data_IF_880921355284
#
_entry.id   IF_880921355284
#
_cell.length_a   1.000
_cell.length_b   1.000
_cell.length_c   1.000
_cell.angle_alpha   90.00
_cell.angle_beta   90.00
_cell.angle_gamma   90.00
#
_symmetry.space_group_name_H-M   'P 1'
#
loop_
_entity.id
_entity.type
_entity.pdbx_description
1 polymer ?
#
# COMPACT_ATOMS: atom_id res chain seq x y z
N UNK A 1 -36.29 14.77 -3.24
CA UNK A 1 -35.33 15.08 -2.60
C UNK A 1 -34.03 13.52 -2.54
N UNK A 2 -33.20 13.54 -3.79
CA UNK A 2 -31.81 12.77 -3.18
C UNK A 2 -31.16 12.94 -2.45
N UNK A 3 -31.29 12.02 -1.55
CA UNK A 3 -30.29 12.25 -0.65
C UNK A 3 -28.98 11.66 -0.78
N UNK A 4 -27.96 13.18 -0.77
CA UNK A 4 -26.89 12.94 -1.02
C UNK A 4 -25.92 12.24 -0.10
N UNK A 5 -25.95 10.64 -0.58
CA UNK A 5 -24.62 9.14 -0.09
C UNK A 5 -23.76 10.13 -0.18
N UNK A 6 -23.73 10.50 1.30
CA UNK A 6 -21.87 11.09 1.56
C UNK A 6 -20.98 9.31 1.51
N UNK A 7 -20.38 9.69 0.36
CA UNK A 7 -19.33 8.39 0.30
C UNK A 7 -18.47 7.93 1.51
N UNK A 8 -18.41 7.72 2.25
CA UNK A 8 -17.73 7.27 3.36
C UNK A 8 -16.29 6.83 2.99
N UNK A 9 -15.26 7.15 3.11
CA UNK A 9 -14.25 6.63 2.31
C UNK A 9 -13.44 5.25 2.90
N UNK A 10 -14.70 4.54 2.86
CA UNK A 10 -14.33 3.11 3.61
C UNK A 10 -13.80 2.21 2.31
N UNK A 11 -13.78 2.15 1.22
CA UNK A 11 -13.20 1.24 0.58
C UNK A 11 -11.56 1.69 0.16
N UNK A 12 -11.86 3.12 0.18
CA UNK A 12 -10.03 3.33 0.75
C UNK A 12 -8.94 2.70 1.66
N UNK A 13 -10.17 3.20 2.93
CA UNK A 13 -9.06 2.45 4.10
C UNK A 13 -9.00 0.69 3.71
N UNK A 14 -10.17 0.14 3.58
CA UNK A 14 -10.29 -0.93 3.42
C UNK A 14 -8.96 -1.54 2.71
N UNK A 15 -9.15 -0.70 1.39
CA UNK A 15 -7.51 -1.42 0.17
C UNK A 15 -6.12 -0.85 1.24
N UNK A 16 -6.45 -0.33 1.91
CA UNK A 16 -5.25 -0.03 2.42
C UNK A 16 -4.51 -1.35 3.65
N UNK A 17 -5.52 -1.62 4.06
CA UNK A 17 -5.39 -2.68 5.00
C UNK A 17 -5.04 -4.18 4.02
N UNK A 18 -5.67 -4.30 3.48
CA UNK A 18 -5.25 -5.26 2.29
C UNK A 18 -3.50 -5.47 1.61
N UNK A 19 -3.53 -4.01 1.12
CA UNK A 19 -1.96 -3.68 0.84
C UNK A 19 -1.31 -3.99 1.35
N UNK A 20 -1.37 -3.36 2.68
CA UNK A 20 -0.49 -3.45 3.75
C UNK A 20 -0.40 -5.08 4.32
N UNK A 21 -1.08 -5.47 4.73
CA UNK A 21 -1.12 -7.28 5.09
C UNK A 21 -0.41 -8.04 3.56
N UNK A 22 -0.85 -8.08 2.57
CA UNK A 22 -0.10 -8.16 1.38
C UNK A 22 1.48 -7.73 0.83
N UNK A 23 1.57 -6.16 1.69
CA UNK A 23 3.34 -6.03 1.50
C UNK A 23 3.63 -7.16 2.31
N UNK A 24 3.18 -7.22 4.02
CA UNK A 24 3.86 -8.29 4.95
C UNK A 24 4.36 -9.40 4.14
N UNK A 25 3.45 -10.42 4.30
CA UNK A 25 3.15 -11.03 3.39
C UNK A 25 4.44 -11.62 2.57
N UNK A 26 4.43 -10.32 1.36
CA UNK A 26 5.53 -10.27 0.46
C UNK A 26 7.15 -10.42 0.80
N UNK A 27 6.98 -9.26 2.03
CA UNK A 27 8.98 -9.18 2.60
C UNK A 27 8.62 -10.63 3.23
N UNK A 28 7.79 -11.09 4.26
CA UNK A 28 8.14 -12.35 5.19
C UNK A 28 8.45 -13.06 4.06
N UNK A 29 7.68 -13.75 2.92
CA UNK A 29 8.46 -14.90 1.66
C UNK A 29 9.53 -14.67 0.75
N UNK A 30 10.27 -13.26 1.67
CA UNK A 30 11.38 -13.18 0.78
C UNK A 30 11.03 -12.93 -0.89
N UNK A 31 9.82 -12.53 -1.20
CA UNK A 31 8.93 -12.12 -2.58
C UNK A 31 9.30 -10.97 -2.76
N UNK A 32 11.27 -9.96 -2.67
CA UNK A 32 11.59 -8.87 -2.82
C UNK A 32 10.84 -8.02 -3.70
N UNK A 33 10.74 -8.45 -5.23
CA UNK A 33 10.73 -7.87 -6.97
C UNK A 33 8.84 -7.46 -6.65
N UNK A 34 7.93 -8.49 -5.79
CA UNK A 34 6.81 -8.06 -5.72
C UNK A 34 6.69 -6.99 -4.85
N UNK A 35 7.42 -6.98 -3.60
CA UNK A 35 7.06 -6.21 -2.54
C UNK A 35 7.70 -4.87 -2.86
N UNK A 36 8.55 -4.67 -3.72
CA UNK A 36 9.03 -3.42 -4.39
C UNK A 36 8.16 -2.53 -5.84
N UNK A 37 7.39 -3.72 -6.20
CA UNK A 37 6.81 -3.16 -7.24
C UNK A 37 5.17 -2.38 -6.74
N UNK A 38 4.82 -3.07 -5.60
CA UNK A 38 3.73 -2.90 -5.13
C UNK A 38 4.03 -1.13 -4.04
N UNK A 39 5.30 -1.16 -3.66
CA UNK A 39 5.31 0.10 -3.14
C UNK A 39 5.46 1.28 -4.44
N UNK A 40 5.97 0.97 -5.32
CA UNK A 40 6.07 1.68 -6.67
C UNK A 40 4.82 2.28 -7.44
N UNK A 41 3.76 1.37 -6.86
CA UNK A 41 2.70 1.41 -7.78
C UNK A 41 2.04 2.39 -6.28
N UNK A 42 1.93 2.54 -5.60
CA UNK A 42 1.46 2.72 -4.19
C UNK A 42 2.15 4.25 -4.02
N UNK A 43 3.47 4.65 -3.88
CA UNK A 43 4.41 5.63 -4.42
C UNK A 43 3.87 7.06 -5.63
N UNK A 44 3.66 6.06 -6.56
CA UNK A 44 3.20 6.69 -7.62
C UNK A 44 1.64 6.80 -7.58
N UNK A 45 0.85 6.64 -6.70
CA UNK A 45 -0.34 7.01 -6.86
C UNK A 45 -0.57 8.03 -5.42
N UNK A 46 0.31 7.81 -4.56
CA UNK A 46 -0.05 8.72 -3.24
C UNK A 46 1.63 8.91 -2.64
N UNK A 47 2.38 10.28 -2.79
CA UNK A 47 3.47 9.96 -1.71
C UNK A 47 3.27 9.64 -0.39
N UNK A 48 3.89 9.11 0.35
CA UNK A 48 4.17 8.39 1.41
C UNK A 48 5.54 7.87 2.21
N UNK A 49 6.05 8.40 2.85
CA UNK A 49 7.05 8.53 3.80
C UNK A 49 7.35 7.00 4.08
N UNK A 50 6.18 6.42 4.73
CA UNK A 50 5.89 4.92 4.92
C UNK A 50 6.31 4.17 4.21
N UNK A 51 6.10 4.07 2.88
CA UNK A 51 5.74 3.34 2.08
C UNK A 51 8.03 3.90 1.62
N UNK A 52 8.13 4.85 1.27
CA UNK A 52 9.26 5.11 1.06
C UNK A 52 10.57 4.41 2.10
N UNK A 53 10.23 4.30 3.44
CA UNK A 53 11.27 3.81 3.92
C UNK A 53 11.24 2.53 3.78
N UNK A 54 9.79 1.67 3.61
CA UNK A 54 9.77 0.45 3.27
C UNK A 54 10.58 0.32 1.94
N UNK A 55 10.33 0.88 1.18
CA UNK A 55 11.52 0.64 -0.54
C UNK A 55 12.86 0.68 -0.04
N UNK A 56 12.88 1.36 0.58
CA UNK A 56 14.43 1.95 1.34
C UNK A 56 15.14 0.17 2.10
N UNK A 57 14.34 -0.04 2.62
CA UNK A 57 14.59 -1.26 3.68
C UNK A 57 14.66 -2.31 2.74
N UNK A 58 14.56 -2.51 1.76
CA UNK A 58 13.83 -3.38 0.74
C UNK A 58 15.65 -3.78 0.25
N UNK A 59 15.89 -2.60 -0.40
CA UNK A 59 16.88 -2.29 -1.35
C UNK A 59 18.65 -2.65 -0.75
N UNK A 60 18.41 -3.08 0.89
CA UNK A 60 19.45 -3.39 1.85
C UNK A 60 19.70 -4.18 2.60
N UNK A 61 18.92 -5.48 1.92
CA UNK A 61 18.84 -6.55 2.18
C UNK A 61 18.99 -7.65 0.97
#
# INVERSE_FOLDING_TARGET
MARDVVRIGGSGAQREIVQDTLLVALIRAGEVKKASGLLDQRLHRRPSPRDSRWLAGLAVG
#
